data_IF_660144998236
#
_entry.id   IF_660144998236
#
_cell.length_a   1.000
_cell.length_b   1.000
_cell.length_c   1.000
_cell.angle_alpha   90.00
_cell.angle_beta   90.00
_cell.angle_gamma   90.00
#
_symmetry.space_group_name_H-M   'P 1'
#
loop_
_entity.id
_entity.type
_entity.pdbx_description
1 polymer ?
#
# COMPACT_ATOMS: atom_id res chain seq x y z
N UNK A 1 -9.24 3.50 11.34
CA UNK A 1 -8.38 4.47 10.26
C UNK A 1 -7.30 4.51 9.55
N UNK A 2 -6.89 5.21 8.71
CA UNK A 2 -5.45 5.05 7.98
C UNK A 2 -4.94 6.29 7.70
N UNK A 3 -3.46 6.58 7.00
CA UNK A 3 -2.67 7.59 6.63
C UNK A 3 -2.20 6.85 5.44
N UNK A 4 -1.65 7.13 4.20
CA UNK A 4 -1.08 6.61 3.16
C UNK A 4 -0.58 7.79 2.94
N UNK A 5 0.37 7.45 2.37
CA UNK A 5 1.32 8.68 1.91
C UNK A 5 1.76 8.18 0.49
N UNK A 6 2.63 8.78 -0.92
CA UNK A 6 3.19 7.50 -1.97
C UNK A 6 4.15 8.95 -2.50
N UNK A 7 5.03 8.58 -2.34
CA UNK A 7 5.88 9.69 -3.67
C UNK A 7 6.65 9.30 -4.80
N UNK A 8 6.54 9.81 -5.61
CA UNK A 8 7.05 9.24 -7.14
C UNK A 8 8.63 10.35 -7.33
N UNK A 9 9.38 8.98 -7.04
CA UNK A 9 10.93 9.53 -7.26
C UNK A 9 11.94 9.71 -8.50
N UNK A 10 11.03 9.62 -9.53
CA UNK A 10 10.82 9.41 -10.69
C UNK A 10 11.05 11.06 -11.70
N UNK A 11 9.72 11.79 -10.34
CA UNK A 11 9.78 13.14 -10.66
C UNK A 11 8.21 13.36 -11.73
N UNK A 12 7.51 12.08 -11.86
CA UNK A 12 6.06 11.71 -12.47
C UNK A 12 5.38 12.61 -11.46
N UNK A 13 4.17 12.62 -12.40
CA UNK A 13 2.75 13.38 -11.58
C UNK A 13 1.46 12.41 -11.56
N UNK A 14 0.67 12.02 -10.58
CA UNK A 14 0.05 11.07 -10.91
C UNK A 14 -1.13 11.96 -11.78
N UNK A 15 -2.08 11.44 -12.87
CA UNK A 15 -3.25 12.25 -13.52
C UNK A 15 -3.79 11.80 -12.29
N UNK A 16 -5.22 12.95 -11.66
CA UNK A 16 -6.41 13.15 -10.83
C UNK A 16 -7.39 13.57 -11.62
N UNK A 17 -8.49 12.90 -11.77
CA UNK A 17 -9.63 13.08 -12.30
C UNK A 17 -10.91 12.78 -11.04
N UNK A 18 -11.86 13.80 -11.04
CA UNK A 18 -13.23 13.27 -10.45
C UNK A 18 -13.17 12.35 -9.15
N UNK A 19 -11.81 12.71 -8.28
CA UNK A 19 -11.70 11.79 -7.07
C UNK A 19 -10.77 10.61 -7.06
N UNK A 20 -10.31 10.52 -8.52
CA UNK A 20 -9.33 9.06 -8.91
C UNK A 20 -8.27 9.56 -9.22
N UNK A 21 -7.11 9.03 -8.56
CA UNK A 21 -6.16 9.02 -9.06
C UNK A 21 -5.31 7.83 -9.73
N UNK A 22 -5.23 8.17 -10.95
CA UNK A 22 -4.65 7.38 -11.89
C UNK A 22 -3.63 6.92 -12.02
N UNK A 23 -3.27 5.71 -12.64
CA UNK A 23 -1.29 5.35 -12.46
C UNK A 23 -0.67 6.81 -13.50
N UNK A 24 0.92 6.76 -12.88
CA UNK A 24 1.50 7.45 -13.42
C UNK A 24 1.58 6.67 -14.86
N UNK A 25 2.09 8.35 -15.71
CA UNK A 25 2.73 8.18 -17.04
C UNK A 25 4.18 7.96 -17.28
N UNK A 26 5.32 6.59 -17.37
CA UNK A 26 6.66 7.21 -17.07
C UNK A 26 6.41 7.95 -18.40
N UNK A 27 7.50 9.07 -18.08
CA UNK A 27 8.22 9.89 -18.84
C UNK A 27 9.50 9.46 -19.48
N UNK A 28 9.91 8.85 -18.71
CA UNK A 28 11.51 8.05 -19.48
C UNK A 28 11.65 6.64 -19.50
N UNK A 29 12.65 6.38 -20.11
CA UNK A 29 12.76 4.71 -20.71
C UNK A 29 13.35 3.88 -19.74
N UNK A 30 13.34 4.12 -18.08
CA UNK A 30 13.93 3.89 -17.02
C UNK A 30 12.07 3.74 -16.66
N UNK A 31 11.28 3.48 -16.87
CA UNK A 31 10.10 3.94 -16.20
C UNK A 31 10.18 4.55 -15.34
N UNK A 32 8.59 4.61 -14.10
CA UNK A 32 8.31 5.26 -13.09
C UNK A 32 8.44 4.14 -11.96
N UNK A 33 9.44 5.16 -10.83
CA UNK A 33 9.03 4.50 -9.43
C UNK A 33 8.52 5.59 -8.53
N UNK A 34 7.86 4.27 -7.91
CA UNK A 34 6.81 5.16 -6.50
C UNK A 34 6.94 4.43 -5.54
N UNK A 35 7.59 4.82 -4.73
CA UNK A 35 7.48 4.73 -3.01
C UNK A 35 5.88 4.57 -2.46
N UNK A 36 5.36 3.62 -1.44
CA UNK A 36 4.05 3.56 -0.96
C UNK A 36 4.74 3.71 0.88
N UNK A 37 3.76 4.62 1.96
CA UNK A 37 3.95 3.84 3.10
C UNK A 37 2.51 4.55 3.25
N UNK A 38 1.74 3.49 4.35
CA UNK A 38 0.42 3.30 4.98
C UNK A 38 0.80 2.73 6.36
N UNK A 39 0.00 3.79 7.05
CA UNK A 39 -0.12 3.28 8.74
C UNK A 39 -2.08 2.54 8.63
N UNK A 40 -1.92 2.00 8.89
CA UNK A 40 -3.65 1.79 9.71
C UNK A 40 -3.91 0.96 10.79
N UNK A 41 -4.78 1.63 11.45
CA UNK A 41 -5.37 1.04 12.66
C UNK A 41 -6.89 0.67 12.85
N UNK A 42 -7.02 -0.31 13.13
CA UNK A 42 -8.54 -0.94 13.49
C UNK A 42 -8.99 -1.29 14.79
N UNK A 43 -9.89 -0.97 15.43
CA UNK A 43 -10.63 -1.25 16.86
C UNK A 43 -11.77 -1.74 16.93
N UNK A 44 -11.88 -2.92 16.58
CA UNK A 44 -13.09 -3.69 17.12
C UNK A 44 -13.49 -4.35 18.01
N UNK A 45 -13.24 -3.19 18.92
CA UNK A 45 -13.95 -3.58 20.73
C UNK A 45 -14.94 -3.36 20.82
N UNK A 46 -16.17 -3.43 20.98
CA UNK A 46 -17.08 -2.70 21.11
C UNK A 46 -18.09 -3.44 22.21
N UNK A 47 -19.12 -2.51 23.28
CA UNK A 47 -19.55 -3.15 24.16
C UNK A 47 -19.13 -4.65 24.72
N UNK A 48 -20.08 -5.41 24.70
CA UNK A 48 -19.60 -6.84 24.80
C UNK A 48 -18.73 -7.65 24.31
N UNK A 49 -18.32 -7.08 22.88
CA UNK A 49 -17.85 -7.88 21.84
C UNK A 49 -16.39 -7.46 21.68
N UNK A 50 -15.42 -8.59 22.05
CA UNK A 50 -13.64 -8.19 22.36
C UNK A 50 -13.79 -8.53 20.98
N UNK A 51 -13.63 -8.27 19.91
CA UNK A 51 -13.38 -8.16 18.34
C UNK A 51 -11.98 -8.09 18.34
N UNK A 52 -11.03 -7.26 18.92
CA UNK A 52 -9.59 -6.74 19.37
C UNK A 52 -9.52 -5.83 18.14
N UNK A 53 -8.20 -5.26 18.67
CA UNK A 53 -7.28 -4.44 18.30
C UNK A 53 -6.21 -4.59 16.89
N UNK A 54 -5.97 -3.85 15.73
CA UNK A 54 -5.16 -4.26 14.62
C UNK A 54 -4.80 -3.17 14.20
N UNK A 55 -3.04 -2.94 13.66
CA UNK A 55 -2.49 -1.87 13.64
C UNK A 55 -0.94 -2.65 12.30
N UNK A 56 -1.13 -2.02 11.56
CA UNK A 56 -0.51 -2.16 10.30
C UNK A 56 0.34 -1.17 9.91
N UNK A 57 1.68 -1.45 9.30
CA UNK A 57 2.76 -0.92 8.65
C UNK A 57 2.45 -1.23 7.06
N UNK A 58 2.62 -0.82 6.23
CA UNK A 58 2.96 -0.91 4.97
C UNK A 58 3.76 -0.56 3.83
N UNK A 59 5.35 -0.59 3.74
CA UNK A 59 5.70 -0.02 3.10
C UNK A 59 5.83 -0.97 1.17
N UNK A 60 5.87 -0.16 0.49
CA UNK A 60 6.00 -0.37 -0.77
C UNK A 60 6.38 0.52 -2.21
N UNK A 61 6.61 -0.45 -2.98
CA UNK A 61 7.26 0.24 -4.24
C UNK A 61 6.33 -0.31 -5.44
N UNK A 62 6.16 1.05 -6.15
CA UNK A 62 5.59 0.21 -7.58
C UNK A 62 6.59 0.56 -8.36
N UNK A 63 6.95 0.20 -9.48
CA UNK A 63 7.91 0.39 -10.80
C UNK A 63 6.45 0.36 -12.21
N UNK A 64 6.76 1.31 -12.65
CA UNK A 64 5.54 1.41 -13.96
C UNK A 64 6.70 1.53 -15.18
N UNK A 65 6.81 0.05 -15.57
CA UNK A 65 7.71 -0.02 -16.87
C UNK A 65 6.69 0.29 -18.12
N UNK A 66 6.73 1.46 -19.08
CA UNK A 66 6.35 1.75 -20.10
C UNK A 66 4.65 1.97 -19.46
N UNK A 67 3.77 1.97 -20.66
CA UNK A 67 2.48 2.22 -20.30
C UNK A 67 1.65 0.93 -20.03
N UNK A 68 2.39 0.10 -20.32
CA UNK A 68 1.79 -1.58 -20.61
C UNK A 68 1.91 -2.46 -19.10
N UNK A 69 3.20 -2.01 -18.39
CA UNK A 69 3.17 -3.40 -17.23
C UNK A 69 3.42 -2.21 -15.84
N UNK A 70 3.45 -2.87 -15.01
CA UNK A 70 3.62 -2.38 -13.17
C UNK A 70 4.02 -3.17 -12.39
N UNK A 71 5.19 -3.41 -11.95
CA UNK A 71 5.60 -4.05 -10.64
C UNK A 71 5.47 -3.72 -9.39
N UNK A 72 5.20 -4.32 -8.71
CA UNK A 72 4.51 -4.03 -6.95
C UNK A 72 5.02 -4.73 -5.97
N UNK A 73 6.12 -4.18 -5.25
CA UNK A 73 6.55 -4.83 -4.03
C UNK A 73 5.93 -4.31 -2.77
N UNK A 74 5.06 -5.46 -2.16
CA UNK A 74 4.59 -4.95 -0.43
C UNK A 74 4.93 -5.61 0.65
N UNK A 75 5.81 -4.80 1.83
CA UNK A 75 6.12 -5.53 2.66
C UNK A 75 5.15 -5.07 3.79
N UNK A 76 4.25 -5.69 4.64
CA UNK A 76 3.23 -5.41 5.52
C UNK A 76 3.94 -6.12 6.98
N UNK A 77 4.04 -5.42 8.08
CA UNK A 77 3.49 -6.18 9.56
C UNK A 77 2.92 -5.52 10.18
N UNK A 78 1.79 -6.64 10.43
CA UNK A 78 0.68 -6.57 11.45
C UNK A 78 0.96 -6.55 12.83
N UNK A 79 0.44 -6.08 13.35
CA UNK A 79 0.30 -6.22 15.17
C UNK A 79 -0.73 -6.44 15.43
N UNK A 80 -1.52 -7.44 15.84
CA UNK A 80 -2.72 -7.78 16.27
C UNK A 80 -3.12 -8.37 17.65
N UNK A 81 -3.98 -8.04 18.19
CA UNK A 81 -4.10 -8.45 19.90
C UNK A 81 -5.51 -8.46 19.87
N UNK A 82 -5.98 -9.57 20.22
CA UNK A 82 -7.24 -10.29 20.82
C UNK A 82 -7.52 -10.85 22.10
N UNK A 83 -7.36 -10.25 23.48
CA UNK A 83 -7.21 -10.59 24.77
C UNK A 83 -6.15 -11.00 25.04
N UNK A 84 -5.54 -12.40 25.72
CA UNK A 84 -4.29 -12.95 25.87
C UNK A 84 -3.42 -13.04 24.65
N UNK A 85 -4.09 -13.13 23.20
CA UNK A 85 -3.39 -13.29 22.08
C UNK A 85 -2.75 -12.20 21.44
N UNK A 86 -1.93 -11.93 21.15
CA UNK A 86 -1.01 -11.18 20.52
C UNK A 86 -0.28 -11.77 19.35
N UNK A 87 -0.61 -11.49 17.96
CA UNK A 87 0.05 -12.16 17.04
C UNK A 87 0.56 -10.70 16.08
N UNK A 88 1.91 -11.28 15.56
CA UNK A 88 2.85 -10.44 14.83
C UNK A 88 3.02 -10.65 13.52
N UNK A 89 1.90 -11.03 12.63
CA UNK A 89 2.63 -11.72 11.04
C UNK A 89 3.53 -10.81 10.41
N UNK A 90 4.58 -11.19 9.45
CA UNK A 90 4.61 -10.23 8.44
C UNK A 90 4.71 -10.90 7.18
N UNK A 91 4.46 -10.06 5.99
CA UNK A 91 3.74 -10.88 4.92
C UNK A 91 4.59 -9.65 3.87
N UNK A 92 5.55 -11.00 2.58
CA UNK A 92 5.81 -9.77 1.38
C UNK A 92 5.21 -10.21 0.26
N UNK A 93 4.81 -9.36 -0.56
CA UNK A 93 4.00 -9.28 -1.44
C UNK A 93 4.64 -8.80 -2.70
N UNK A 94 4.47 -9.97 -4.02
CA UNK A 94 4.93 -9.33 -5.20
C UNK A 94 3.66 -9.67 -6.19
N UNK A 95 3.34 -8.57 -6.97
CA UNK A 95 2.55 -8.92 -7.93
C UNK A 95 3.17 -7.64 -9.04
N UNK A 96 3.07 -8.38 -10.73
CA UNK A 96 2.99 -7.99 -11.73
C UNK A 96 1.76 -7.59 -12.26
N UNK A 97 1.23 -6.83 -13.16
CA UNK A 97 -0.10 -5.74 -13.71
C UNK A 97 0.49 -5.87 -14.43
N UNK A 98 -0.32 -6.10 -15.80
CA UNK A 98 -0.49 -5.74 -17.42
C UNK A 98 -1.59 -5.07 -17.39
N UNK A 99 -1.65 -4.24 -18.68
CA UNK A 99 -2.62 -3.47 -19.25
C UNK A 99 -2.37 -3.72 -20.67
N UNK A 100 -3.43 -3.63 -21.53
CA UNK A 100 -3.88 -4.48 -22.66
C UNK A 100 -5.19 -3.17 -23.10
#
# INVERSE_FOLDING_TARGET
WYVAGSWLLTGESRAYSGGNVANPRPAGKRGAVELLARYSRIDLDDGAVRGGRERNWTLGANWYVGSHLKFQANYVRADARRGALHLQPETVQLRAQLHF
#
